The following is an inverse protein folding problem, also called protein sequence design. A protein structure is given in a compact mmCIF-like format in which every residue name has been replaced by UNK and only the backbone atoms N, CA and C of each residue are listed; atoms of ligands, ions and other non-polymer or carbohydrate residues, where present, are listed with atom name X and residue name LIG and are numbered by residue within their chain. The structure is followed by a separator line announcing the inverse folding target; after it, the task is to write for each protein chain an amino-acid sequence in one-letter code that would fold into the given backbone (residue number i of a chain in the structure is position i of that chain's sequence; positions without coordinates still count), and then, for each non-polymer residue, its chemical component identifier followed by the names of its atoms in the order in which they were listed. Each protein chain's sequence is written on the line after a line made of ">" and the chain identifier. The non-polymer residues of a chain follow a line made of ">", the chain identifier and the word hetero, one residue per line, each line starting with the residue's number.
data_IF_166338256863
#
_entry.id   IF_166338256863
#
_cell.length_a   1.000
_cell.length_b   1.000
_cell.length_c   1.000
_cell.angle_alpha   90.00
_cell.angle_beta   90.00
_cell.angle_gamma   90.00
#
_symmetry.space_group_name_H-M   'P 1'
#
loop_
_entity.id
_entity.type
_entity.pdbx_description
1 polymer ?
#
# COMPACT_ATOMS: atom_id res chain seq x y z
N UNK A 1 -5.80 13.12 12.41
CA UNK A 1 -7.26 13.10 12.93
C UNK A 1 -7.75 11.95 11.63
N UNK A 2 -8.37 11.13 11.57
CA UNK A 2 -9.07 10.18 10.58
C UNK A 2 -10.84 10.54 11.03
N UNK A 3 -11.66 10.36 9.93
CA UNK A 3 -13.24 9.92 9.27
C UNK A 3 -13.54 8.52 9.93
N UNK A 4 -12.39 7.90 9.75
CA UNK A 4 -12.91 6.72 9.77
C UNK A 4 -12.99 6.16 11.47
N UNK A 5 -13.73 5.30 11.81
CA UNK A 5 -13.38 4.85 13.45
C UNK A 5 -12.35 3.97 13.31
N UNK A 6 -11.29 3.37 12.15
CA UNK A 6 -10.32 2.12 12.00
C UNK A 6 -9.30 3.54 11.60
N UNK A 7 -7.37 2.55 11.60
CA UNK A 7 -6.76 2.86 11.15
C UNK A 7 -6.21 2.26 9.66
N UNK A 8 -5.87 3.44 8.67
CA UNK A 8 -5.07 2.86 7.76
C UNK A 8 -5.97 3.39 6.21
N UNK A 9 -6.94 4.26 6.38
CA UNK A 9 -7.57 5.02 5.46
C UNK A 9 -7.79 3.60 4.32
N UNK A 10 -7.92 4.17 3.09
CA UNK A 10 -7.57 3.30 1.50
C UNK A 10 -7.03 1.78 2.20
N UNK A 11 -5.77 2.13 2.93
CA UNK A 11 -4.62 0.72 3.19
C UNK A 11 -5.36 -0.05 4.29
N UNK A 12 -6.43 0.40 4.69
CA UNK A 12 -6.73 -0.72 6.01
C UNK A 12 -6.69 -2.07 5.74
N UNK A 13 -5.85 -2.81 6.99
CA UNK A 13 -6.73 -3.96 7.23
C UNK A 13 -7.95 -4.60 7.75
N UNK A 14 -8.76 -5.29 7.22
CA UNK A 14 -10.20 -5.79 7.06
C UNK A 14 -10.38 -6.96 7.51
N UNK A 15 -10.94 -7.68 8.75
CA UNK A 15 -11.55 -8.65 9.04
C UNK A 15 -12.39 -9.49 8.44
N UNK A 16 -12.67 -10.66 8.24
CA UNK A 16 -13.57 -11.23 7.25
C UNK A 16 -14.78 -10.33 7.24
N UNK A 17 -15.78 -10.13 8.92
CA UNK A 17 -16.95 -9.65 8.72
C UNK A 17 -16.63 -8.11 8.03
N UNK A 18 -15.84 -7.49 8.55
CA UNK A 18 -15.63 -5.85 7.59
C UNK A 18 -15.75 -6.03 5.58
N UNK A 19 -14.61 -6.99 5.84
CA UNK A 19 -14.39 -7.47 4.22
C UNK A 19 -15.86 -8.17 3.91
N UNK A 20 -16.88 -9.09 3.73
CA UNK A 20 -18.42 -9.30 4.15
C UNK A 20 -19.00 -8.43 3.45
N UNK A 21 -19.60 -7.42 4.50
CA UNK A 21 -20.05 -6.49 4.79
C UNK A 21 -19.69 -5.15 3.62
N UNK A 22 -18.39 -4.92 3.20
CA UNK A 22 -17.96 -3.90 2.23
C UNK A 22 -18.14 -4.63 0.91
N UNK A 23 -17.97 -5.66 0.55
CA UNK A 23 -18.25 -6.07 -0.82
C UNK A 23 -19.16 -7.10 -1.34
N UNK A 24 -20.27 -7.51 0.35
CA UNK A 24 -21.17 -8.07 -0.08
C UNK A 24 -22.56 -7.72 0.37
N UNK A 25 -22.16 -6.82 1.71
CA UNK A 25 -23.19 -5.72 2.40
C UNK A 25 -23.76 -6.22 3.59
N UNK A 26 -23.34 -7.97 3.86
CA UNK A 26 -23.59 -8.90 4.75
C UNK A 26 -22.69 -8.56 5.69
N UNK A 27 -23.16 -8.98 7.01
CA UNK A 27 -21.89 -9.17 8.17
C UNK A 27 -21.63 -10.89 8.31
N UNK A 28 -22.57 -11.51 7.59
CA UNK A 28 -22.66 -13.17 7.84
C UNK A 28 -21.35 -13.70 6.85
N UNK A 29 -20.68 -13.61 6.39
CA UNK A 29 -19.48 -14.91 5.99
C UNK A 29 -19.83 -16.04 5.98
N UNK A 30 -19.72 -16.88 4.98
CA UNK A 30 -19.69 -18.80 5.21
C UNK A 30 -19.11 -18.81 6.05
N UNK A 31 -19.19 -19.90 7.27
CA UNK A 31 -18.62 -20.87 8.09
C UNK A 31 -17.51 -21.08 8.01
N UNK A 32 -17.08 -22.12 6.38
CA UNK A 32 -15.96 -22.67 6.27
C UNK A 32 -14.61 -22.06 5.99
N UNK A 33 -15.14 -20.81 5.63
CA UNK A 33 -14.07 -19.49 5.60
C UNK A 33 -13.39 -19.09 7.01
N UNK A 34 -14.26 -19.93 8.12
CA UNK A 34 -13.21 -19.87 9.44
C UNK A 34 -13.96 -18.44 10.52
N UNK A 35 -12.89 -18.12 11.44
CA UNK A 35 -13.00 -17.25 12.03
C UNK A 35 -12.95 -16.11 11.86
N UNK A 36 -13.35 -14.76 11.81
CA UNK A 36 -13.11 -13.14 11.70
C UNK A 36 -12.01 -12.95 12.26
N UNK A 37 -11.90 -13.19 13.38
CA UNK A 37 -11.10 -12.35 13.91
C UNK A 37 -9.15 -12.94 13.72
N UNK A 38 -8.86 -13.82 12.78
CA UNK A 38 -8.10 -14.64 12.40
C UNK A 38 -7.61 -13.88 10.91
N UNK A 39 -8.54 -13.18 10.44
CA UNK A 39 -8.15 -12.25 9.14
C UNK A 39 -7.70 -10.79 9.69
N UNK A 40 -6.43 -10.73 9.00
CA UNK A 40 -6.13 -9.15 8.28
C UNK A 40 -5.58 -8.89 7.20
N UNK A 41 -7.19 -8.64 6.44
CA UNK A 41 -7.15 -8.68 5.17
C UNK A 41 -6.38 -7.13 4.68
N UNK A 42 -5.27 -6.84 4.45
CA UNK A 42 -4.97 -5.71 3.80
C UNK A 42 -5.42 -5.13 2.34
N UNK A 43 -6.54 -4.15 2.57
CA UNK A 43 -6.92 -3.33 0.73
C UNK A 43 -5.75 -3.23 -0.09
N UNK A 44 -4.54 -2.86 0.71
CA UNK A 44 -3.38 -2.77 -0.56
C UNK A 44 -2.38 -2.86 0.06
N UNK A 45 -2.09 -3.84 0.31
CA UNK A 45 -0.75 -4.57 0.66
C UNK A 45 0.57 -4.75 -0.51
N UNK A 46 1.50 -4.32 0.29
CA UNK A 46 2.36 -4.07 -0.31
C UNK A 46 4.16 -4.79 0.93
N UNK A 47 4.95 -5.26 -0.01
CA UNK A 47 5.99 -5.53 0.38
C UNK A 47 7.10 -4.83 0.82
N UNK A 48 7.73 -4.55 2.32
CA UNK A 48 8.54 -3.60 2.52
C UNK A 48 10.15 -4.57 1.99
N UNK A 49 10.98 -3.82 1.05
CA UNK A 49 12.80 -4.39 0.68
C UNK A 49 13.32 -4.28 1.92
N UNK A 50 13.80 -5.07 2.37
CA UNK A 50 14.28 -5.62 3.48
C UNK A 50 15.92 -4.23 3.84
N UNK A 51 16.28 -3.75 2.83
CA UNK A 51 17.63 -2.67 2.62
C UNK A 51 16.85 -1.41 2.19
N UNK A 52 15.35 -1.48 1.82
CA UNK A 52 14.54 -0.68 1.21
C UNK A 52 14.62 0.88 2.51
N UNK A 53 14.16 2.36 1.75
CA UNK A 53 14.18 3.26 2.54
C UNK A 53 12.79 3.30 3.90
N UNK A 54 12.33 2.22 3.45
CA UNK A 54 11.17 2.04 4.39
C UNK A 54 11.65 1.79 5.83
N UNK A 55 12.72 0.87 5.73
CA UNK A 55 13.40 -0.06 6.50
C UNK A 55 14.15 1.15 7.09
N UNK A 56 14.61 1.47 6.95
CA UNK A 56 15.75 2.72 7.20
C UNK A 56 15.06 3.88 8.12
N UNK A 57 13.92 4.32 7.81
CA UNK A 57 12.44 5.65 8.39
C UNK A 57 12.15 4.53 9.65
N UNK A 58 12.03 3.87 9.76
CA UNK A 58 10.93 2.61 10.32
C UNK A 58 12.27 2.58 11.88
N UNK A 59 13.66 2.05 11.67
CA UNK A 59 15.11 1.86 12.13
C UNK A 59 14.93 3.66 13.01
N UNK A 60 15.50 4.81 12.36
CA UNK A 60 15.46 5.67 12.22
C UNK A 60 14.18 6.73 13.54
N UNK A 61 13.00 5.97 13.46
CA UNK A 61 11.70 6.70 14.58
C UNK A 61 11.72 5.47 15.42
N UNK A 62 12.83 4.30 15.58
CA UNK A 62 12.42 3.51 16.77
C UNK A 62 11.10 2.83 16.76
N UNK A 63 10.34 2.87 15.11
CA UNK A 63 8.98 2.34 15.31
C UNK A 63 9.42 0.64 15.18
N UNK A 64 9.89 0.15 14.99
CA UNK A 64 10.76 -0.83 14.55
C UNK A 64 10.45 -2.10 16.42
N UNK A 65 10.57 -1.13 17.51
CA UNK A 65 10.20 -1.84 18.82
C UNK A 65 8.54 -2.35 19.46
N UNK A 66 7.48 -1.63 17.78
CA UNK A 66 6.33 -2.33 18.17
C UNK A 66 6.04 -3.11 17.27
N UNK A 67 7.03 -3.54 16.23
CA UNK A 67 6.56 -4.24 14.91
C UNK A 67 7.64 -5.57 14.60
N UNK A 68 6.52 -6.78 14.42
CA UNK A 68 7.51 -8.07 13.95
C UNK A 68 7.31 -8.55 13.01
N UNK A 69 8.61 -8.55 11.72
CA UNK A 69 8.30 -8.54 10.70
C UNK A 69 9.14 -10.19 10.20
N UNK A 70 8.11 -10.44 9.15
CA UNK A 70 8.65 -12.30 9.08
C UNK A 70 9.65 -11.90 7.50
N UNK A 71 10.46 -12.69 7.10
CA UNK A 71 10.86 -12.49 5.64
C UNK A 71 9.93 -13.31 4.75
N UNK A 72 9.59 -13.08 3.90
CA UNK A 72 8.94 -13.54 2.53
C UNK A 72 9.43 -14.78 2.35
N UNK A 73 8.81 -15.89 1.76
CA UNK A 73 9.01 -17.23 0.97
C UNK A 73 9.78 -17.12 -0.47
N UNK A 74 9.15 -16.20 -0.71
CA UNK A 74 9.91 -16.20 -3.01
C UNK A 74 9.39 -14.81 -3.13
N UNK A 75 10.11 -14.68 -4.24
CA UNK A 75 9.75 -13.53 -5.41
C UNK A 75 10.20 -14.37 -6.57
N UNK A 76 8.94 -14.53 -7.47
CA UNK A 76 8.35 -15.48 -9.23
C UNK A 76 8.57 -14.55 -10.01
N UNK A 77 8.96 -14.91 -11.25
CA UNK A 77 8.64 -13.76 -12.54
C UNK A 77 7.80 -14.70 -13.17
N UNK A 78 6.74 -14.30 -14.11
CA UNK A 78 6.07 -15.34 -14.94
C UNK A 78 6.46 -14.70 -16.33
N UNK A 79 7.01 -16.06 -17.26
CA UNK A 79 7.78 -16.54 -18.28
C UNK A 79 7.01 -17.27 -19.12
N UNK A 80 6.68 -16.86 -20.25
CA UNK A 80 6.08 -17.82 -21.48
C UNK A 80 7.19 -18.49 -22.49
N UNK A 81 8.78 -18.71 -22.30
CA UNK A 81 9.78 -19.10 -23.29
C UNK A 81 11.16 -19.23 -22.87
N UNK A 82 11.52 -19.65 -23.38
CA UNK A 82 12.97 -20.07 -23.01
C UNK A 82 13.99 -19.51 -22.92
N UNK A 83 15.56 -19.78 -22.30
CA UNK A 83 16.42 -19.13 -21.87
C UNK A 83 17.80 -18.66 -22.49
N UNK A 84 18.03 -18.15 -22.54
CA UNK A 84 18.63 -16.51 -23.33
C UNK A 84 19.16 -15.27 -22.67
N UNK A 85 20.12 -14.48 -22.91
CA UNK A 85 20.38 -12.86 -22.68
C UNK A 85 19.34 -12.01 -24.22
N UNK A 86 18.22 -12.62 -23.89
CA UNK A 86 17.02 -11.93 -24.95
C UNK A 86 16.34 -11.49 -23.97
N UNK A 87 15.06 -10.66 -24.84
CA UNK A 87 14.44 -9.80 -24.10
C UNK A 87 13.62 -10.28 -23.01
N UNK A 88 13.37 -11.44 -22.86
CA UNK A 88 12.86 -12.19 -21.84
C UNK A 88 14.01 -12.16 -20.49
N UNK A 89 15.02 -12.09 -20.85
CA UNK A 89 16.36 -12.04 -19.54
C UNK A 89 16.38 -10.07 -19.26
N UNK A 90 15.82 -9.16 -20.01
CA UNK A 90 15.96 -7.91 -19.86
C UNK A 90 14.47 -7.79 -19.11
N UNK A 91 13.51 -8.34 -19.39
CA UNK A 91 12.52 -7.74 -18.67
C UNK A 91 12.27 -8.68 -17.12
N UNK A 92 12.91 -10.24 -17.47
CA UNK A 92 13.27 -10.38 -15.94
C UNK A 92 14.09 -8.95 -15.09
N UNK A 93 15.11 -8.94 -15.62
CA UNK A 93 15.92 -7.91 -14.36
C UNK A 93 15.75 -6.97 -14.60
N UNK A 94 14.84 -6.04 -15.41
CA UNK A 94 13.71 -4.69 -15.72
C UNK A 94 12.83 -4.59 -14.54
N UNK A 95 12.26 -5.45 -14.26
CA UNK A 95 10.45 -5.79 -13.39
C UNK A 95 10.38 -6.36 -12.30
N UNK A 96 11.44 -7.46 -12.37
CA UNK A 96 11.74 -8.49 -11.22
C UNK A 96 13.00 -8.37 -10.38
N UNK A 97 14.00 -7.47 -10.70
CA UNK A 97 15.39 -7.69 -9.72
C UNK A 97 15.29 -5.94 -9.70
N UNK A 98 14.55 -5.26 -10.82
CA UNK A 98 14.88 -3.53 -10.56
C UNK A 98 13.52 -3.08 -10.20
N UNK A 99 12.47 -3.99 -10.65
CA UNK A 99 11.19 -3.11 -10.11
C UNK A 99 10.86 -1.91 -10.65
N UNK A 100 11.33 -2.22 -12.05
CA UNK A 100 10.71 -1.09 -12.71
C UNK A 100 9.01 -1.40 -13.31
N UNK A 101 8.07 -0.37 -13.36
CA UNK A 101 6.94 -0.67 -13.97
C UNK A 101 6.79 -0.99 -15.15
N UNK A 102 7.42 -0.32 -15.98
CA UNK A 102 7.57 -0.11 -17.17
C UNK A 102 8.89 0.12 -18.27
N UNK A 103 9.12 -0.21 -19.44
CA UNK A 103 10.31 -0.28 -20.18
C UNK A 103 10.75 0.89 -20.80
N UNK A 104 10.30 2.24 -19.75
CA UNK A 104 10.98 3.42 -20.37
C UNK A 104 12.27 3.33 -19.63
N UNK A 105 12.90 2.73 -18.58
CA UNK A 105 13.78 2.50 -18.26
C UNK A 105 15.10 2.17 -19.24
N UNK A 106 14.67 1.53 -20.24
CA UNK A 106 15.23 0.98 -21.37
C UNK A 106 16.52 2.28 -22.15
N UNK A 107 15.49 3.73 -21.72
CA UNK A 107 15.95 4.64 -22.54
C UNK A 107 16.51 5.96 -22.05
N UNK A 108 16.97 5.15 -20.36
CA UNK A 108 17.47 6.17 -19.21
C UNK A 108 19.07 5.95 -18.69
N UNK A 109 19.35 6.43 -18.33
CA UNK A 109 20.69 6.25 -17.90
C UNK A 109 20.99 5.11 -16.91
N UNK A 110 21.37 3.94 -17.29
CA UNK A 110 21.40 2.73 -16.16
C UNK A 110 21.81 2.58 -14.88
N UNK A 111 22.19 4.23 -14.37
CA UNK A 111 22.54 4.31 -13.04
C UNK A 111 21.80 3.66 -12.02
N UNK A 112 20.40 4.00 -12.38
CA UNK A 112 19.27 4.09 -11.67
C UNK A 112 18.90 2.54 -11.52
N UNK A 113 18.93 1.79 -12.44
CA UNK A 113 18.79 0.41 -12.39
C UNK A 113 19.81 -0.28 -11.75
N UNK A 114 20.83 0.22 -11.65
CA UNK A 114 22.03 -1.11 -11.29
C UNK A 114 22.11 -0.70 -10.02
N UNK A 115 21.72 0.97 -9.54
CA UNK A 115 21.31 0.97 -8.00
C UNK A 115 20.18 -0.22 -7.49
N UNK A 116 19.00 -0.21 -8.51
CA UNK A 116 18.22 -0.82 -7.66
C UNK A 116 18.22 -2.63 -7.85
N UNK A 117 18.83 -2.68 -8.74
CA UNK A 117 19.36 -4.34 -8.56
C UNK A 117 20.37 -4.72 -7.59
N UNK A 118 21.14 -3.51 -7.14
CA UNK A 118 22.11 -3.48 -5.95
C UNK A 118 21.11 -3.70 -4.76
N UNK A 119 20.23 -3.16 -4.62
CA UNK A 119 19.36 -3.05 -3.58
C UNK A 119 18.51 -4.19 -3.50
N UNK A 120 18.36 -5.00 -4.05
CA UNK A 120 17.83 -5.73 -4.28
C UNK A 120 18.54 -7.30 -3.65
N UNK A 121 19.63 -7.07 -4.18
CA UNK A 121 20.53 -8.27 -3.99
C UNK A 121 21.28 -8.38 -2.63
N UNK A 122 21.64 -7.24 -2.08
CA UNK A 122 21.79 -6.69 -0.65
C UNK A 122 20.13 -6.96 0.00
N UNK A 123 19.30 -7.09 -0.61
CA UNK A 123 18.05 -7.20 0.80
C UNK A 123 17.67 -8.81 0.56
N UNK A 124 17.86 -9.94 -0.27
CA UNK A 124 18.09 -10.66 -0.39
C UNK A 124 18.90 -11.66 0.93
N UNK A 125 20.25 -10.79 0.26
CA UNK A 125 21.57 -11.49 1.16
C UNK A 125 20.90 -11.41 2.87
N UNK A 126 20.34 -10.59 3.10
CA UNK A 126 19.51 -10.16 4.38
C UNK A 126 19.12 -10.66 5.39
N UNK A 127 18.13 -12.03 4.94
CA UNK A 127 17.10 -12.62 5.69
C UNK A 127 17.30 -14.20 4.69
N UNK A 128 16.97 -15.07 5.95
CA UNK A 128 17.20 -16.10 5.37
C UNK A 128 15.83 -16.82 4.55
N UNK A 129 15.29 -16.00 3.91
CA UNK A 129 13.86 -16.42 3.31
C UNK A 129 13.98 -16.57 2.03
N UNK A 130 14.67 -16.42 1.48
CA UNK A 130 14.47 -16.71 -0.39
C UNK A 130 13.81 -15.57 -0.96
N UNK A 131 13.78 -14.10 -0.13
CA UNK A 131 13.38 -12.92 -1.31
C UNK A 131 13.95 -12.19 -0.59
N UNK A 132 14.03 -10.67 -0.86
CA UNK A 132 14.20 -9.26 -0.54
C UNK A 132 13.55 -8.47 0.28
N UNK A 133 12.34 -9.38 0.30
CA UNK A 133 11.04 -8.35 1.25
C UNK A 133 10.81 -9.47 2.50
N UNK A 134 10.02 -8.04 3.11
CA UNK A 134 9.91 -8.62 4.07
C UNK A 134 8.25 -8.19 4.78
N UNK A 135 7.23 -8.73 5.13
CA UNK A 135 5.83 -8.48 5.99
C UNK A 135 5.85 -7.97 7.21
N UNK A 136 4.99 -7.12 7.73
CA UNK A 136 4.55 -7.54 9.25
C UNK A 136 3.96 -8.25 9.45
N UNK A 137 4.19 -9.06 11.00
CA UNK A 137 3.12 -9.98 11.48
C UNK A 137 1.77 -8.70 11.41
N UNK A 138 0.83 -9.41 11.51
CA UNK A 138 -0.85 -9.12 11.92
C UNK A 138 -1.36 -7.90 10.40
N UNK A 139 0.10 -8.01 9.54
CA UNK A 139 -0.55 -7.18 8.18
C UNK A 139 0.00 -5.50 8.44
N UNK A 140 -0.47 -4.61 7.27
CA UNK A 140 -0.24 -3.66 7.42
C UNK A 140 -0.66 -2.25 8.00
N UNK A 141 -1.65 -2.91 9.15
CA UNK A 141 -2.77 -2.07 9.64
C UNK A 141 -2.03 -1.97 10.46
N UNK A 142 -0.73 -2.83 11.18
CA UNK A 142 0.34 -2.35 12.40
C UNK A 142 1.13 -1.22 11.80
N UNK A 143 1.58 -1.14 11.03
CA UNK A 143 2.40 0.27 10.26
C UNK A 143 1.71 1.37 11.20
N UNK A 144 0.56 2.03 10.83
CA UNK A 144 -0.25 3.01 11.15
C UNK A 144 -0.83 3.10 12.56
N UNK A 145 -0.81 2.19 13.26
CA UNK A 145 -1.17 1.54 14.80
C UNK A 145 0.30 2.03 14.95
N UNK A 146 1.41 1.82 14.92
CA UNK A 146 2.62 1.64 15.73
C UNK A 146 3.38 3.09 15.45
N UNK A 147 3.12 4.26 14.49
CA UNK A 147 3.23 5.45 13.95
C UNK A 147 2.18 6.35 14.84
N UNK A 148 0.79 5.84 15.11
CA UNK A 148 0.44 6.40 15.98
C UNK A 148 0.71 6.43 17.70
N UNK A 149 0.75 5.60 17.84
CA UNK A 149 1.75 5.05 19.19
C UNK A 149 2.86 6.02 19.69
N UNK A 150 3.78 5.53 18.51
CA UNK A 150 5.20 6.53 18.61
C UNK A 150 4.68 8.02 18.40
N UNK A 151 4.07 8.82 18.31
CA UNK A 151 3.47 10.14 17.77
C UNK A 151 3.03 10.14 19.09
N UNK A 152 2.20 9.39 19.88
CA UNK A 152 1.44 9.43 21.60
C UNK A 152 2.77 9.75 21.96
N UNK A 153 3.55 9.20 22.06
CA UNK A 153 5.00 9.18 23.01
C UNK A 153 5.29 10.53 22.87
N UNK A 154 5.68 10.90 22.09
CA UNK A 154 5.49 12.86 21.79
C UNK A 154 4.79 13.78 21.98
N UNK A 155 3.44 13.26 22.37
CA UNK A 155 2.97 14.29 23.18
C UNK A 155 1.47 14.52 21.72
N UNK A 156 1.64 13.88 20.80
CA UNK A 156 0.31 13.29 19.57
C UNK A 156 -0.77 12.51 20.01
N UNK A 157 -1.93 12.95 19.63
CA UNK A 157 -3.19 12.38 19.80
C UNK A 157 -4.18 12.15 18.64
N UNK A 158 -3.87 10.74 18.34
CA UNK A 158 -4.55 10.50 17.33
C UNK A 158 -6.09 10.36 17.60
N UNK A 159 -7.19 11.20 17.00
CA UNK A 159 -8.62 11.26 17.01
C UNK A 159 -9.20 10.44 16.12
N UNK A 160 -9.80 9.25 15.70
CA UNK A 160 -10.46 8.44 15.40
C UNK A 160 -12.34 8.52 14.95
N UNK A 161 -12.93 8.49 14.20
CA UNK A 161 -14.28 8.60 14.18
C UNK A 161 -14.64 10.08 14.42
N UNK A 162 -13.35 11.00 13.70
CA UNK A 162 -13.50 12.82 13.56
C UNK A 162 -14.61 12.78 12.02
N UNK A 163 -15.99 12.58 12.43
CA UNK A 163 -16.74 12.05 10.86
C UNK A 163 -16.98 14.08 10.75
N UNK A 164 -16.86 14.35 9.19
CA UNK A 164 -17.13 15.34 8.80
C UNK A 164 -17.83 16.04 8.73
N UNK A 165 -17.84 17.12 9.46
CA UNK A 165 -19.04 17.68 10.04
C UNK A 165 -19.08 19.81 9.39
N UNK A 166 -20.12 19.64 8.89
CA UNK A 166 -20.74 21.34 7.95
C UNK A 166 -20.90 22.33 9.23
N UNK A 167 -20.47 23.35 8.61
CA UNK A 167 -21.16 24.93 9.55
C UNK A 167 -21.61 25.52 8.34
N UNK A 168 -22.74 25.99 7.91
CA UNK A 168 -23.76 26.47 7.14
C UNK A 168 -23.37 26.71 5.56
N UNK A 169 -24.16 26.34 4.90
CA UNK A 169 -24.50 27.06 3.74
C UNK A 169 -26.45 27.23 3.79
N UNK A 170 -27.06 28.56 4.02
CA UNK A 170 -28.23 28.31 3.64
C UNK A 170 -29.41 28.18 2.80
N UNK A 171 -30.41 28.54 2.52
CA UNK A 171 -31.19 27.01 1.89
C UNK A 171 -31.56 27.47 0.64
N UNK A 172 -32.04 25.93 -0.12
CA UNK A 172 -32.85 25.43 -1.00
C UNK A 172 -32.67 24.59 -2.29
N UNK A 173 -32.80 23.05 -1.69
CA UNK A 173 -33.44 22.32 -2.76
C UNK A 173 -32.81 20.82 -2.42
N UNK A 174 -33.45 20.29 -2.26
CA UNK A 174 -33.43 18.93 -1.46
C UNK A 174 -32.46 17.79 -2.36
N UNK A 175 -31.30 17.18 -2.11
CA UNK A 175 -30.69 16.19 -2.53
C UNK A 175 -29.65 15.96 -1.76
N UNK A 176 -29.17 15.08 -1.35
CA UNK A 176 -28.18 14.02 -0.32
C UNK A 176 -26.74 15.20 -0.09
N UNK A 177 -26.95 15.19 1.24
CA UNK A 177 -25.51 16.26 2.21
C UNK A 177 -24.71 14.92 2.02
N UNK A 178 -23.53 15.37 1.58
CA UNK A 178 -22.39 14.76 1.96
C UNK A 178 -21.58 15.06 2.49
N UNK A 179 -20.61 14.65 3.73
CA UNK A 179 -20.21 15.49 5.00
C UNK A 179 -18.85 15.29 4.50
N UNK A 180 -18.19 17.05 4.70
CA UNK A 180 -16.52 16.61 4.74
C UNK A 180 -16.07 17.86 5.74
N UNK A 181 -14.70 17.09 6.05
CA UNK A 181 -13.82 17.45 6.91
C UNK A 181 -13.04 18.92 6.26
N UNK A 182 -13.84 19.81 7.00
CA UNK A 182 -12.82 21.71 6.40
C UNK A 182 -11.63 21.79 6.88
N UNK A 183 -10.75 21.79 6.06
CA UNK A 183 -9.81 22.66 6.52
C UNK A 183 -9.76 23.95 6.30
N UNK A 184 -9.33 24.99 7.49
CA UNK A 184 -9.84 26.59 7.26
C UNK A 184 -8.79 27.27 6.38
N UNK A 185 -9.02 28.34 5.77
CA UNK A 185 -8.17 29.11 5.03
C UNK A 185 -7.92 30.36 5.60
N UNK A 186 -6.87 31.11 5.71
CA UNK A 186 -7.12 32.89 5.76
C UNK A 186 -7.11 33.53 4.47
N UNK A 187 -7.37 34.91 4.50
CA UNK A 187 -7.44 35.81 3.72
C UNK A 187 -6.61 35.81 2.51
N UNK A 188 -5.63 35.25 2.85
CA UNK A 188 -4.46 34.79 1.69
C UNK A 188 -4.50 33.37 0.90
N UNK A 189 -5.51 32.77 1.15
CA UNK A 189 -6.03 31.13 1.22
C UNK A 189 -5.22 30.10 1.70
N UNK A 190 -4.17 30.61 2.36
CA UNK A 190 -3.16 29.16 3.60
C UNK A 190 -4.08 28.38 4.33
N UNK A 191 -3.75 27.34 4.65
CA UNK A 191 -4.11 26.59 6.06
C UNK A 191 -3.74 27.08 7.21
N UNK A 192 -5.18 27.39 8.02
CA UNK A 192 -4.88 27.93 8.70
C UNK A 192 -5.76 27.10 10.20
N UNK A 193 -6.17 26.14 9.87
CA UNK A 193 -6.84 25.25 11.10
C UNK A 193 -7.31 24.04 10.40
N UNK A 194 -7.74 23.20 10.91
CA UNK A 194 -8.83 22.08 10.93
C UNK A 194 -10.35 22.22 11.55
N UNK A 195 -11.42 22.14 11.19
CA UNK A 195 -12.57 22.61 12.00
C UNK A 195 -13.02 20.72 11.75
N UNK A 196 -13.75 20.43 13.27
CA UNK A 196 -14.30 19.16 13.40
C UNK A 196 -15.18 19.36 14.39
N UNK A 197 -16.46 18.76 14.60
CA UNK A 197 -17.34 18.57 15.57
C UNK A 197 -18.02 20.19 15.75
N UNK A 198 -17.48 20.94 14.99
CA UNK A 198 -17.68 22.55 15.39
C UNK A 198 -16.78 23.24 16.25
N UNK A 199 -15.38 22.35 16.28
CA UNK A 199 -14.37 23.16 17.15
C UNK A 199 -13.33 23.17 16.35
N UNK A 200 -12.38 24.46 15.97
CA UNK A 200 -11.76 24.44 15.38
C UNK A 200 -10.08 24.32 15.97
N UNK A 201 -9.14 23.21 15.68
CA UNK A 201 -7.77 23.08 16.05
C UNK A 201 -7.02 24.42 14.85
N UNK A 202 -6.31 25.29 15.47
CA UNK A 202 -5.51 25.88 14.67
C UNK A 202 -4.16 25.67 14.33
N UNK A 203 -3.65 25.36 12.81
CA UNK A 203 -2.43 24.85 12.84
C UNK A 203 -1.74 25.47 11.45
N UNK A 204 -0.36 25.47 11.10
CA UNK A 204 0.62 26.18 10.39
C UNK A 204 0.46 25.84 8.77
N UNK A 205 0.27 23.99 8.81
CA UNK A 205 0.39 23.40 7.86
C UNK A 205 -0.72 21.80 8.00
N UNK A 206 -1.26 22.07 6.79
CA UNK A 206 -2.08 20.99 6.90
C UNK A 206 -1.40 19.43 6.07
N UNK A 207 -0.96 18.37 6.74
CA UNK A 207 -0.77 17.35 5.86
C UNK A 207 -2.23 15.99 5.73
N UNK A 208 -2.44 15.67 4.48
CA UNK A 208 -3.74 14.71 4.48
C UNK A 208 -3.14 14.08 3.17
N UNK A 209 -4.17 13.12 3.23
CA UNK A 209 -4.30 12.33 1.88
C UNK A 209 -5.95 12.68 0.91
N UNK A 210 -5.62 12.71 -0.54
CA UNK A 210 -6.64 13.05 -1.55
C UNK A 210 -7.95 13.62 -1.18
N UNK A 211 -8.30 12.39 -0.33
CA UNK A 211 -9.88 12.49 -0.14
C UNK A 211 -10.17 13.78 1.21
N UNK A 212 -9.49 14.74 1.39
CA UNK A 212 -9.75 15.43 2.39
C UNK A 212 -9.83 16.26 1.80
N UNK A 213 -8.91 16.90 0.46
CA UNK A 213 -8.85 18.20 -0.45
C UNK A 213 -9.06 17.66 -2.07
N UNK A 214 -10.35 17.21 -2.26
CA UNK A 214 -10.55 16.75 -3.49
C UNK A 214 -10.65 17.70 -4.84
N UNK A 215 -10.64 18.79 -4.21
CA UNK A 215 -10.50 20.13 -5.07
C UNK A 215 -8.99 20.66 -5.45
N UNK A 216 -7.87 20.00 -4.86
CA UNK A 216 -6.85 20.22 -4.72
C UNK A 216 -5.85 19.11 -5.33
N UNK A 217 -6.77 18.57 -6.34
CA UNK A 217 -5.55 16.83 -6.48
C UNK A 217 -5.98 16.66 -7.76
N UNK A 218 -5.60 16.07 -8.58
CA UNK A 218 -5.95 15.37 -9.98
C UNK A 218 -6.52 14.10 -9.76
N UNK A 219 -7.04 13.70 -10.37
CA UNK A 219 -6.80 11.84 -10.98
C UNK A 219 -5.75 12.12 -11.92
N UNK A 220 -5.25 10.38 -11.66
CA UNK A 220 -3.99 10.19 -12.40
C UNK A 220 -3.89 8.75 -12.98
N UNK A 221 -5.13 8.01 -12.54
CA UNK A 221 -4.67 7.11 -13.11
C UNK A 221 -6.07 5.82 -12.24
N UNK A 222 -6.04 4.61 -12.17
CA UNK A 222 -7.21 3.30 -11.47
C UNK A 222 -5.88 2.28 -11.38
N UNK A 223 -6.41 1.74 -10.79
CA UNK A 223 -6.11 0.74 -10.26
C UNK A 223 -7.42 -0.45 -9.75
N UNK A 224 -6.78 -2.00 -10.06
CA UNK A 224 -7.69 -2.99 -10.23
C UNK A 224 -7.46 -4.07 -9.57
N UNK A 225 -8.01 -4.93 -8.32
CA UNK A 225 -7.86 -5.62 -7.37
C UNK A 225 -8.70 -6.94 -7.31
N UNK A 226 -8.43 -7.82 -7.13
CA UNK A 226 -8.90 -9.06 -6.83
C UNK A 226 -8.35 -9.84 -5.74
N UNK A 227 -9.16 -9.74 -4.33
CA UNK A 227 -8.63 -10.57 -3.33
C UNK A 227 -9.39 -11.92 -2.97
N UNK A 228 -8.24 -12.30 -3.71
CA UNK A 228 -8.52 -13.89 -3.32
C UNK A 228 -8.46 -14.66 -2.21
N UNK A 229 -9.97 -14.97 -1.29
CA UNK A 229 -9.12 -16.76 -0.41
C UNK A 229 -8.79 -17.94 -1.28
N UNK A 230 -8.06 -18.68 -0.72
CA UNK A 230 -7.98 -20.03 -0.96
C UNK A 230 -7.37 -21.19 -0.17
N UNK A 231 -7.78 -21.95 -0.21
CA UNK A 231 -7.42 -23.03 0.92
C UNK A 231 -5.83 -24.21 0.18
N UNK A 232 -5.53 -23.59 -0.12
CA UNK A 232 -3.92 -24.36 -0.85
C UNK A 232 -3.02 -23.14 -1.03
N UNK A 233 -1.54 -23.26 -1.24
CA UNK A 233 -0.54 -22.46 -1.63
C UNK A 233 -0.77 -22.46 -3.07
N UNK A 234 -0.40 -21.47 -4.07
CA UNK A 234 -0.17 -20.86 -5.39
C UNK A 234 0.53 -21.71 -5.98
N UNK A 235 0.00 -22.90 -6.99
CA UNK A 235 0.20 -23.80 -7.56
C UNK A 235 1.97 -23.23 -8.10
N UNK A 236 2.68 -24.27 -8.48
CA UNK A 236 3.98 -23.44 -8.82
C UNK A 236 5.28 -22.74 -8.06
N UNK A 237 4.81 -22.57 -6.51
CA UNK A 237 5.58 -21.90 -5.69
C UNK A 237 6.07 -22.91 -4.70
N UNK A 238 6.27 -24.19 -4.77
CA UNK A 238 7.30 -24.64 -3.52
C UNK A 238 6.50 -24.75 -2.63
N UNK A 239 5.00 -24.40 -2.56
CA UNK A 239 4.21 -24.32 -1.81
C UNK A 239 4.47 -23.24 -0.10
N UNK A 240 5.19 -22.22 -0.91
CA UNK A 240 5.39 -21.08 -0.22
C UNK A 240 3.89 -20.57 0.50
N UNK A 241 4.32 -19.96 1.69
CA UNK A 241 3.02 -19.22 2.63
C UNK A 241 3.26 -17.79 1.95
N UNK A 242 4.35 -17.42 1.77
CA UNK A 242 4.44 -15.90 1.07
C UNK A 242 5.19 -16.00 -0.26
N UNK A 243 4.30 -15.24 -1.12
CA UNK A 243 4.84 -14.84 -2.38
C UNK A 243 4.66 -13.92 -2.90
N UNK A 244 6.02 -13.20 -3.57
CA UNK A 244 5.90 -12.60 -4.74
C UNK A 244 5.29 -12.67 -6.22
N UNK A 245 4.53 -12.62 -7.05
CA UNK A 245 4.85 -12.67 -8.63
C UNK A 245 4.77 -11.59 -9.37
N UNK A 246 5.58 -11.10 -10.20
CA UNK A 246 5.59 -9.92 -11.31
C UNK A 246 5.72 -10.99 -12.50
N UNK A 247 4.23 -10.41 -13.54
CA UNK A 247 3.51 -10.59 -14.24
C UNK A 247 4.11 -9.59 -15.46
N UNK A 248 5.20 -9.44 -15.89
CA UNK A 248 5.71 -8.33 -17.21
C UNK A 248 4.17 -8.27 -18.10
N UNK A 249 4.34 -7.12 -18.21
CA UNK A 249 3.73 -6.52 -19.20
C UNK A 249 3.61 -6.79 -20.80
N UNK A 250 4.54 -7.05 -21.24
CA UNK A 250 4.93 -8.09 -22.66
C UNK A 250 4.48 -9.49 -22.82
N UNK A 251 4.80 -10.05 -21.40
CA UNK A 251 4.15 -11.85 -21.23
C UNK A 251 2.66 -11.43 -21.62
N UNK A 252 1.94 -10.40 -21.06
CA UNK A 252 0.35 -10.16 -21.29
C UNK A 252 -0.43 -9.94 -22.34
N UNK A 253 0.77 -8.86 -22.79
CA UNK A 253 0.03 -7.92 -23.88
C UNK A 253 -0.23 -6.45 -23.44
N UNK A 254 -0.18 -5.98 -22.54
CA UNK A 254 -0.32 -5.05 -21.13
C UNK A 254 0.65 -3.69 -21.47
N UNK A 255 0.13 -2.90 -20.72
CA UNK A 255 1.04 -1.69 -20.94
C UNK A 255 1.76 -1.39 -19.64
N UNK A 256 1.10 -2.30 -18.59
CA UNK A 256 1.44 -2.20 -17.17
C UNK A 256 1.49 -3.45 -16.47
N UNK A 257 2.55 -3.76 -15.89
CA UNK A 257 3.05 -4.96 -14.96
C UNK A 257 1.74 -5.41 -14.32
N UNK A 258 2.01 -6.96 -13.71
CA UNK A 258 0.41 -7.18 -12.93
C UNK A 258 1.39 -8.06 -11.73
N UNK A 259 0.63 -7.82 -10.68
CA UNK A 259 0.87 -8.42 -9.33
C UNK A 259 0.43 -9.59 -8.80
N UNK A 260 0.98 -10.16 -8.23
CA UNK A 260 0.81 -11.21 -7.32
C UNK A 260 1.12 -10.95 -5.46
N UNK A 261 0.41 -10.66 -5.44
CA UNK A 261 1.19 -10.61 -3.60
C UNK A 261 0.07 -11.78 -2.95
N UNK A 262 1.13 -12.68 -1.97
CA UNK A 262 0.58 -13.59 -1.42
C UNK A 262 0.82 -13.35 0.14
N UNK A 263 -0.15 -13.45 1.13
CA UNK A 263 0.59 -13.85 2.63
C UNK A 263 -0.36 -14.43 3.19
N UNK A 264 -0.11 -15.14 4.29
CA UNK A 264 -1.13 -16.63 5.11
C UNK A 264 -1.03 -16.54 6.06
N UNK A 265 -1.74 -17.50 6.99
CA UNK A 265 -1.45 -17.68 8.60
C UNK A 265 0.01 -17.85 9.48
N UNK A 266 1.15 -18.06 8.34
CA UNK A 266 2.42 -17.67 8.47
C UNK A 266 3.06 -16.41 8.71
N UNK A 267 1.79 -15.30 8.43
CA UNK A 267 2.25 -14.12 8.62
C UNK A 267 0.60 -13.46 9.90
N UNK A 268 -0.09 -14.17 10.35
CA UNK A 268 -1.23 -13.94 10.96
C UNK A 268 -1.86 -12.79 10.42
N UNK A 269 -2.27 -13.15 8.96
CA UNK A 269 -3.60 -12.57 8.32
C UNK A 269 -4.52 -13.16 7.53
N UNK A 270 -4.17 -14.75 7.81
CA UNK A 270 -5.32 -15.38 7.80
C UNK A 270 -5.19 -16.83 8.72
N UNK A 271 -6.58 -17.41 8.82
CA UNK A 271 -6.68 -18.78 9.63
C UNK A 271 -5.59 -20.23 8.71
N UNK A 272 -5.40 -20.96 9.59
CA UNK A 272 -4.17 -22.14 9.34
C UNK A 272 -5.38 -22.61 7.62
N UNK A 273 -4.44 -22.88 6.94
CA UNK A 273 -4.72 -23.29 5.80
C UNK A 273 -5.90 -22.87 5.00
N UNK A 274 -5.80 -21.12 5.29
CA UNK A 274 -6.61 -20.00 4.32
C UNK A 274 -5.56 -19.25 4.03
N UNK A 275 -5.41 -18.54 2.34
CA UNK A 275 -4.02 -18.02 2.03
C UNK A 275 -4.79 -16.73 1.25
N UNK A 276 -4.45 -15.50 1.09
CA UNK A 276 -4.92 -14.59 0.49
C UNK A 276 -4.29 -13.77 -0.24
N UNK A 277 -4.69 -12.88 -1.36
CA UNK A 277 -4.47 -12.25 -2.33
C UNK A 277 -4.11 -12.34 -3.75
N UNK A 278 -4.54 -11.31 -4.43
CA UNK A 278 -3.76 -10.71 -5.80
C UNK A 278 -3.86 -9.42 -6.50
N UNK A 279 -3.33 -8.60 -6.61
CA UNK A 279 -3.54 -6.86 -7.31
C UNK A 279 -3.06 -6.86 -8.72
N UNK A 280 -3.56 -5.79 -9.95
CA UNK A 280 -3.00 -5.22 -10.92
C UNK A 280 -3.35 -4.13 -11.00
N UNK A 281 -2.67 -3.31 -11.62
CA UNK A 281 -2.81 -1.78 -12.25
C UNK A 281 -4.40 -2.02 -13.12
N UNK A 282 -5.21 -1.31 -12.93
CA UNK A 282 -6.29 -1.15 -13.73
C UNK A 282 -5.84 -0.32 -15.27
N UNK A 283 -5.80 -1.11 -16.27
CA UNK A 283 -6.05 -0.33 -17.65
C UNK A 283 -7.78 -0.41 -18.61
N UNK A 284 -7.98 -1.18 -17.56
CA UNK A 284 -10.01 -1.42 -18.05
C UNK A 284 -10.75 -0.91 -16.77
N UNK A 285 -11.62 -0.58 -17.18
CA UNK A 285 -13.09 -0.37 -16.17
C UNK A 285 -13.52 -2.00 -15.73
N UNK A 286 -13.01 -3.32 -16.20
CA UNK A 286 -13.35 -4.33 -16.13
C UNK A 286 -12.61 -5.43 -15.05
N UNK A 287 -12.26 -5.28 -13.99
CA UNK A 287 -11.52 -5.48 -12.99
C UNK A 287 -11.79 -7.20 -13.07
N UNK A 288 -12.55 -7.78 -13.73
CA UNK A 288 -12.62 -9.07 -13.43
C UNK A 288 -11.73 -9.83 -15.26
N UNK A 289 -11.95 -9.29 -15.98
CA UNK A 289 -11.68 -9.59 -17.61
C UNK A 289 -9.89 -9.45 -17.47
N UNK A 290 -9.55 -8.25 -16.56
CA UNK A 290 -8.36 -7.64 -16.98
C UNK A 290 -7.36 -8.44 -15.56
N UNK A 291 -7.83 -8.86 -14.61
CA UNK A 291 -7.18 -9.54 -13.57
C UNK A 291 -7.01 -11.16 -13.90
N UNK A 292 -7.61 -11.23 -15.16
CA UNK A 292 -7.71 -12.72 -15.03
C UNK A 292 -6.83 -13.71 -15.36
N UNK A 293 -5.66 -13.60 -15.98
CA UNK A 293 -4.12 -13.96 -16.30
C UNK A 293 -3.92 -14.42 -15.09
N UNK A 294 -4.05 -13.28 -14.10
CA UNK A 294 -3.41 -13.48 -12.40
C UNK A 294 -3.48 -14.36 -11.55
N UNK A 295 -5.76 -14.22 -12.01
CA UNK A 295 -6.09 -15.55 -11.49
C UNK A 295 -5.97 -16.48 -11.54
N UNK A 296 -5.99 -17.10 -12.76
CA UNK A 296 -6.18 -17.85 -13.29
C UNK A 296 -4.44 -18.92 -12.84
N UNK A 297 -4.04 -18.03 -12.19
CA UNK A 297 -2.46 -18.64 -11.94
C UNK A 297 -2.71 -19.11 -10.15
N UNK A 298 -3.42 -18.81 -9.58
CA UNK A 298 -4.07 -19.18 -8.37
C UNK A 298 -4.61 -20.73 -8.08
N UNK A 299 -5.32 -21.17 -9.46
CA UNK A 299 -6.03 -22.31 -8.88
C UNK A 299 -6.85 -22.34 -8.49
N UNK A 300 -7.81 -23.04 -7.87
CA UNK A 300 -9.37 -23.16 -7.07
C UNK A 300 -9.04 -22.09 -6.21
N UNK A 301 -10.34 -21.13 -6.34
CA UNK A 301 -10.66 -20.00 -5.24
C UNK A 301 -11.57 -20.23 -4.83
N UNK A 302 -12.12 -20.21 -3.25
CA UNK A 302 -12.79 -20.37 -2.07
C UNK A 302 -14.01 -19.07 -2.15
N UNK A 303 -13.04 -17.45 -2.47
CA UNK A 303 -14.37 -16.80 -2.41
C UNK A 303 -13.28 -15.82 -3.20
N UNK A 304 -13.70 -14.82 -4.11
CA UNK A 304 -13.03 -13.55 -4.85
C UNK A 304 -13.73 -12.19 -4.78
N UNK A 305 -12.98 -11.16 -4.10
CA UNK A 305 -13.53 -9.37 -4.60
C UNK A 305 -13.06 -9.07 -5.05
N UNK A 306 -13.95 -8.18 -5.97
CA UNK A 306 -13.20 -7.13 -7.15
C UNK A 306 -13.04 -5.72 -6.82
N UNK A 307 -12.40 -4.81 -6.59
CA UNK A 307 -11.96 -3.44 -6.59
C UNK A 307 -11.52 -2.69 -7.34
N UNK A 308 -11.72 -1.54 -7.40
CA UNK A 308 -11.22 -0.62 -8.26
C UNK A 308 -11.35 0.68 -7.64
N UNK A 309 -9.80 1.33 -8.00
CA UNK A 309 -9.99 2.75 -7.35
C UNK A 309 -8.97 3.65 -7.66
N UNK A 310 -9.65 4.77 -7.49
CA UNK A 310 -9.22 6.10 -8.78
C UNK A 310 -7.62 6.55 -7.60
N UNK A 311 -7.07 6.65 -8.33
CA UNK A 311 -5.30 7.05 -8.44
C UNK A 311 -5.67 8.87 -8.43
N UNK A 312 -5.28 9.10 -7.51
CA UNK A 312 -5.03 10.92 -7.13
C UNK A 312 -3.50 11.64 -6.71
N UNK A 313 -3.01 12.60 -7.38
CA UNK A 313 -1.82 13.19 -7.14
C UNK A 313 -1.98 14.63 -6.78
N UNK A 314 -1.36 15.47 -5.92
CA UNK A 314 -1.34 16.85 -5.59
C UNK A 314 -1.55 17.86 -6.91
N UNK A 315 -2.10 18.95 -7.33
CA UNK A 315 -2.33 19.49 -7.97
C UNK A 315 -2.69 20.89 -7.28
N UNK A 316 -2.02 21.04 -6.05
CA UNK A 316 -2.02 22.36 -5.27
C UNK A 316 -0.49 22.96 -5.26
N UNK A 317 -0.22 24.16 -5.31
CA UNK A 317 1.01 24.53 -4.65
C UNK A 317 1.47 24.97 -3.30
N UNK A 318 2.07 23.75 -2.32
CA UNK A 318 2.50 23.65 -0.95
C UNK A 318 2.76 25.13 -0.31
N UNK A 319 3.36 25.51 -0.90
CA UNK A 319 4.32 26.92 -0.78
C UNK A 319 3.45 27.86 -0.58
N UNK A 320 2.35 28.03 -0.94
CA UNK A 320 1.64 28.75 -1.73
C UNK A 320 0.39 28.49 -0.44
N UNK A 321 -0.23 27.40 -0.16
CA UNK A 321 -1.51 27.31 0.60
C UNK A 321 -1.27 26.21 1.71
N UNK A 322 0.00 26.13 2.13
CA UNK A 322 0.50 25.39 3.31
C UNK A 322 -0.24 24.04 3.32
N UNK A 323 -0.83 23.24 1.96
CA UNK A 323 -1.52 22.24 2.15
C UNK A 323 -0.82 20.78 1.55
N UNK A 324 0.16 20.23 2.37
CA UNK A 324 0.92 19.12 1.95
C UNK A 324 -0.04 17.62 1.85
N UNK A 325 -0.17 17.47 0.37
CA UNK A 325 -1.35 16.84 0.24
C UNK A 325 -0.31 14.93 -0.26
N UNK A 326 -0.90 14.13 0.00
CA UNK A 326 -0.22 12.22 0.12
C UNK A 326 -0.73 12.61 -1.89
N UNK A 327 0.17 11.46 -2.15
CA UNK A 327 -0.37 11.00 -3.76
C UNK A 327 -1.28 9.13 -3.21
N UNK A 328 -2.02 9.13 -3.83
CA UNK A 328 -2.74 7.68 -3.77
C UNK A 328 -1.50 6.79 -4.04
N UNK A 329 -2.04 5.59 -3.34
CA UNK A 329 -1.00 4.30 -3.48
C UNK A 329 -1.10 3.72 -5.00
N UNK A 330 -0.28 3.10 -5.65
CA UNK A 330 -0.04 2.74 -6.92
C UNK A 330 -0.48 1.28 -6.61
N UNK A 331 -0.26 0.54 -7.95
CA UNK A 331 -0.81 -0.58 -8.05
C UNK A 331 0.46 -1.64 -7.93
N UNK A 332 2.07 -1.42 -7.39
CA UNK A 332 2.84 -2.15 -7.22
C UNK A 332 3.15 -2.93 -6.09
N UNK A 333 3.34 -3.91 -5.68
CA UNK A 333 2.94 -4.48 -4.88
C UNK A 333 4.56 -4.73 -3.32
N UNK A 334 5.24 -3.32 -3.59
CA UNK A 334 5.88 -3.10 -2.39
C UNK A 334 5.77 -1.33 -2.27
N UNK A 335 7.20 -0.85 -1.25
CA UNK A 335 6.46 0.40 -0.85
C UNK A 335 7.83 1.28 -1.41
N UNK A 336 8.32 0.97 -2.12
CA UNK A 336 9.38 1.94 -3.46
C UNK A 336 9.13 3.54 -3.41
N UNK A 337 7.99 2.94 -3.86
CA UNK A 337 7.20 4.88 -4.68
C UNK A 337 6.64 5.05 -3.46
N UNK A 338 5.45 4.75 -2.13
CA UNK A 338 5.34 5.07 -0.84
C UNK A 338 6.16 5.79 -0.44
N UNK A 339 7.37 5.46 -0.10
CA UNK A 339 8.40 6.21 0.79
C UNK A 339 9.00 7.15 0.03
N UNK A 340 8.89 7.42 -0.85
CA UNK A 340 9.86 8.37 -2.19
C UNK A 340 9.18 9.51 -1.53
N UNK A 341 7.15 9.42 -1.54
CA UNK A 341 6.33 10.17 -1.26
C UNK A 341 6.19 11.08 0.39
N UNK A 342 6.29 10.50 0.94
CA UNK A 342 6.69 10.32 2.12
C UNK A 342 8.06 11.17 2.45
N UNK A 343 9.05 10.78 2.38
CA UNK A 343 10.36 11.88 2.54
C UNK A 343 10.83 12.77 1.62
N UNK A 344 9.70 13.19 0.38
CA UNK A 344 9.89 14.16 -0.26
C UNK A 344 8.79 15.16 0.39
N UNK A 345 7.31 14.91 1.49
CA UNK A 345 6.51 15.47 2.19
C UNK A 345 7.34 15.51 3.31
N UNK A 346 8.43 14.92 3.75
CA UNK A 346 8.93 15.49 5.03
C UNK A 346 9.79 16.59 4.50
N UNK A 347 10.40 16.60 3.28
CA UNK A 347 11.73 17.64 2.83
C UNK A 347 10.40 18.49 2.62
N UNK A 348 9.33 18.96 1.96
CA UNK A 348 8.79 19.99 1.62
C UNK A 348 7.92 20.53 2.54
N UNK A 349 7.58 19.68 3.88
CA UNK A 349 7.18 20.65 5.15
C UNK A 349 8.53 21.22 6.01
N UNK A 350 9.52 20.48 5.94
CA UNK A 350 10.60 20.76 7.33
C UNK A 350 11.60 21.47 6.65
N UNK A 351 11.46 21.33 5.18
CA UNK A 351 12.91 22.60 4.32
C UNK A 351 14.46 21.72 4.96
N UNK A 352 14.26 20.70 4.94
CA UNK A 352 15.32 19.28 5.17
C UNK A 352 15.23 18.30 4.91
N UNK A 353 16.50 17.78 4.41
CA UNK A 353 16.54 16.42 3.75
C UNK A 353 16.42 15.25 5.27
N UNK A 354 15.89 14.46 5.41
CA UNK A 354 15.92 13.26 6.46
C UNK A 354 17.47 12.20 6.17
N UNK A 355 18.12 12.55 7.12
CA UNK A 355 19.41 11.71 7.14
C UNK A 355 19.23 10.36 7.91
N UNK A 356 18.89 9.50 6.55
CA UNK A 356 18.71 7.79 7.09
C UNK A 356 19.83 6.82 7.31
N UNK A 357 21.02 7.75 7.26
CA UNK A 357 22.14 6.62 7.72
C UNK A 357 22.10 6.10 9.17
N UNK A 358 21.82 4.71 9.15
CA UNK A 358 21.21 3.90 10.35
C UNK A 358 21.85 2.58 10.42
N UNK A 359 22.26 1.95 11.47
CA UNK A 359 22.70 0.78 11.77
C UNK A 359 21.57 -0.17 11.20
N UNK A 360 21.57 -0.80 10.09
CA UNK A 360 20.44 -1.73 9.53
C UNK A 360 20.48 -3.29 10.43
N UNK A 361 21.85 -3.43 11.43
CA UNK A 361 21.78 -4.72 12.47
C UNK A 361 20.07 -4.60 13.59
N UNK A 362 20.00 -3.45 13.23
CA UNK A 362 18.46 -2.84 14.56
C UNK A 362 16.97 -3.42 14.24
N UNK A 363 17.10 -3.95 12.65
CA UNK A 363 15.61 -4.30 12.24
C UNK A 363 15.60 -6.04 12.20
N UNK A 364 15.74 -6.79 13.21
CA UNK A 364 15.12 -8.02 13.04
C UNK A 364 14.06 -8.73 12.73
N UNK A 365 14.22 -9.64 11.95
CA UNK A 365 12.78 -10.23 11.77
C UNK A 365 13.08 -11.61 12.51
N UNK A 366 11.99 -12.19 12.62
CA UNK A 366 11.61 -13.01 13.57
C UNK A 366 12.27 -14.60 12.55
N UNK A 367 12.90 -15.35 13.41
CA UNK A 367 13.47 -16.45 13.32
C UNK A 367 12.46 -17.50 13.75
N UNK A 368 11.92 -18.33 13.17
CA UNK A 368 10.45 -19.27 12.32
C UNK A 368 10.15 -19.59 14.10
#
# INVERSE_FOLDING_TARGET
>A
MDRNDYYGGESTSLNLIQLWKRFRGSDKPPAQLGASRDYNVDMIPKYIMANGELVRVLIHTDVTKYLYFKAVDGSFVYNKGKYGLDDNTVDFIGHALALHRDDRYLDEPALDTVKRMKLYAESLLRFAGGSPYIYPLYGLGELPQAFARLSAVYGGTYMLNKPECKGLTTPKSKGVVTLVTLVEFDGDGKACGVTSEGETAKCKKVVCDPSYLPNKVKKVGKVARAIAIMSHPIPSTNDSHSVQVILPQKQLGRKSDMYLFCCSYSHNVAPKGKFNFVSTEAETDNPETELKPGIDLLGPVDEIFFETYDRYEPANEPGVDNCFISTSYDATTHFESTVVDVLDLYTKITGKVLDLNVDLSAASAAEE
#
